data_IF_690534323564
#
_entry.id   IF_690534323564
#
_cell.length_a   1.000
_cell.length_b   1.000
_cell.length_c   1.000
_cell.angle_alpha   90.00
_cell.angle_beta   90.00
_cell.angle_gamma   90.00
#
_symmetry.space_group_name_H-M   'P 1'
#
loop_
_entity.id
_entity.type
_entity.pdbx_description
1 polymer ?
#
# COMPACT_ATOMS: atom_id res chain seq x y z
N UNK A 1 -23.97 6.75 -26.20
CA UNK A 1 -24.24 7.75 -24.76
C UNK A 1 -24.63 7.01 -22.93
N UNK A 2 -24.46 5.83 -23.34
CA UNK A 2 -24.94 5.21 -21.80
C UNK A 2 -24.09 4.55 -20.89
N UNK A 3 -22.86 4.36 -21.64
CA UNK A 3 -21.67 3.52 -20.83
C UNK A 3 -21.01 4.48 -20.02
N UNK A 4 -20.41 5.68 -20.00
CA UNK A 4 -19.26 6.37 -19.25
C UNK A 4 -20.42 7.33 -18.32
N UNK A 5 -21.62 7.86 -18.48
CA UNK A 5 -22.14 8.26 -17.66
C UNK A 5 -22.51 7.47 -16.24
N UNK A 6 -23.06 6.13 -16.58
CA UNK A 6 -23.14 5.40 -15.34
C UNK A 6 -22.56 4.60 -14.90
N UNK A 7 -21.06 4.91 -15.25
CA UNK A 7 -19.59 4.54 -14.34
C UNK A 7 -19.20 5.48 -13.49
N UNK A 8 -19.75 6.68 -13.47
CA UNK A 8 -18.97 7.50 -12.43
C UNK A 8 -20.45 8.36 -11.71
N UNK A 9 -21.83 7.43 -11.90
CA UNK A 9 -22.74 7.94 -11.00
C UNK A 9 -22.62 7.06 -9.34
N UNK A 10 -21.80 6.13 -9.26
CA UNK A 10 -21.52 5.57 -7.86
C UNK A 10 -20.61 6.00 -7.36
N UNK A 11 -20.61 5.80 -5.82
CA UNK A 11 -19.62 6.16 -4.76
C UNK A 11 -19.07 5.08 -4.45
N UNK A 12 -18.83 4.03 -5.14
CA UNK A 12 -18.28 2.77 -4.44
C UNK A 12 -16.55 2.85 -5.10
N UNK A 13 -15.85 2.61 -3.64
CA UNK A 13 -16.18 2.23 -2.66
C UNK A 13 -16.91 2.56 -1.02
N UNK A 14 -17.31 3.74 -1.51
CA UNK A 14 -17.65 4.63 -0.24
C UNK A 14 -18.88 4.30 0.13
N UNK A 15 -19.08 3.51 1.45
CA UNK A 15 -20.05 3.01 2.09
C UNK A 15 -21.03 3.91 2.38
N UNK A 16 -20.41 5.09 3.17
CA UNK A 16 -21.43 6.16 3.90
C UNK A 16 -21.73 7.82 2.70
N UNK A 17 -21.51 7.08 1.45
CA UNK A 17 -21.59 8.55 0.88
C UNK A 17 -22.49 9.64 0.42
N UNK A 18 -24.06 9.04 0.69
CA UNK A 18 -25.36 9.53 1.39
C UNK A 18 -25.22 10.52 2.37
N UNK A 19 -24.22 9.98 3.41
CA UNK A 19 -24.77 10.86 4.53
C UNK A 19 -24.04 12.07 4.44
N UNK A 20 -22.03 11.95 3.75
CA UNK A 20 -21.54 13.08 3.59
C UNK A 20 -21.58 14.21 2.79
N UNK A 21 -22.91 13.78 1.79
CA UNK A 21 -23.48 15.12 0.69
C UNK A 21 -24.72 15.79 1.71
N UNK A 22 -25.04 15.20 2.86
CA UNK A 22 -26.71 15.66 2.76
C UNK A 22 -26.16 17.22 3.79
N UNK A 23 -24.62 17.38 4.07
CA UNK A 23 -24.38 18.87 5.31
C UNK A 23 -23.36 19.79 4.42
N UNK A 24 -22.80 20.83 4.38
CA UNK A 24 -21.85 21.54 3.98
C UNK A 24 -22.22 21.91 2.28
N UNK A 25 -21.15 22.04 2.07
CA UNK A 25 -21.34 22.24 0.34
C UNK A 25 -21.67 20.91 -0.57
N UNK A 26 -22.81 20.36 -0.66
CA UNK A 26 -23.17 19.34 -1.27
C UNK A 26 -22.54 19.02 -2.36
N UNK A 27 -22.68 19.96 -3.68
CA UNK A 27 -22.23 20.03 -4.90
C UNK A 27 -20.51 19.55 -5.04
N UNK A 28 -19.71 20.24 -4.49
CA UNK A 28 -18.06 19.84 -4.69
C UNK A 28 -17.97 18.96 -3.69
N UNK A 29 -18.62 18.29 -2.27
CA UNK A 29 -18.34 17.25 -2.02
C UNK A 29 -19.08 16.09 -3.02
N UNK A 30 -19.78 16.02 -3.22
CA UNK A 30 -20.53 15.15 -4.41
C UNK A 30 -19.67 14.57 -5.41
N UNK A 31 -18.99 16.07 -6.01
CA UNK A 31 -18.04 15.46 -6.92
C UNK A 31 -16.80 15.47 -6.51
N UNK A 32 -16.26 15.83 -5.76
CA UNK A 32 -14.69 14.94 -5.20
C UNK A 32 -15.26 13.80 -4.27
N UNK A 33 -16.57 13.09 -4.20
CA UNK A 33 -16.86 12.02 -3.75
C UNK A 33 -16.71 10.86 -5.11
N UNK A 34 -17.31 11.43 -5.98
CA UNK A 34 -17.20 10.81 -7.60
C UNK A 34 -15.92 10.88 -7.76
N UNK A 35 -14.68 11.72 -7.66
CA UNK A 35 -13.68 11.77 -8.32
C UNK A 35 -12.75 10.71 -7.71
N UNK A 36 -12.86 10.77 -6.02
CA UNK A 36 -12.02 9.94 -5.40
C UNK A 36 -12.24 8.45 -5.45
N UNK A 37 -13.85 7.97 -5.82
CA UNK A 37 -13.94 6.73 -5.78
C UNK A 37 -13.36 6.01 -6.73
N UNK A 38 -13.40 6.96 -7.93
CA UNK A 38 -13.01 6.45 -9.44
C UNK A 38 -11.61 6.16 -9.22
N UNK A 39 -10.62 6.96 -8.33
CA UNK A 39 -8.97 6.82 -8.05
C UNK A 39 -8.93 5.28 -7.27
N UNK A 40 -9.76 5.13 -6.25
CA UNK A 40 -9.76 3.83 -5.81
C UNK A 40 -10.31 2.63 -6.30
N UNK A 41 -10.99 2.81 -6.96
CA UNK A 41 -11.42 1.62 -8.04
C UNK A 41 -10.33 1.43 -8.76
N UNK A 42 -9.46 2.09 -9.48
CA UNK A 42 -8.55 1.93 -10.34
C UNK A 42 -7.18 1.32 -9.24
N UNK A 43 -7.55 1.98 -7.92
CA UNK A 43 -6.89 1.32 -6.83
C UNK A 43 -6.51 -0.45 -6.94
N UNK A 44 -7.52 -1.25 -7.27
CA UNK A 44 -7.97 -2.42 -7.07
C UNK A 44 -6.97 -3.36 -8.18
N UNK A 45 -6.13 -4.35 -7.38
CA UNK A 45 -5.85 -5.11 -7.32
C UNK A 45 -5.95 -6.49 -8.74
N UNK A 46 -7.15 -6.46 -8.30
CA UNK A 46 -7.74 -7.59 -9.18
C UNK A 46 -8.19 -7.02 -10.06
N UNK A 47 -8.85 -5.58 -10.58
CA UNK A 47 -8.96 -5.03 -11.89
C UNK A 47 -7.73 -5.12 -12.23
N UNK A 48 -6.32 -4.16 -11.70
CA UNK A 48 -5.28 -4.70 -12.35
C UNK A 48 -4.70 -5.52 -12.96
N UNK A 49 -5.14 -6.88 -11.84
CA UNK A 49 -4.68 -7.91 -12.49
C UNK A 49 -5.27 -8.47 -13.92
N UNK A 50 -6.31 -8.29 -13.75
CA UNK A 50 -7.62 -8.55 -14.68
C UNK A 50 -7.19 -8.14 -15.66
N UNK A 51 -6.69 -6.62 -16.06
CA UNK A 51 -6.33 -5.65 -17.45
C UNK A 51 -4.90 -6.63 -18.13
N UNK A 52 -4.35 -7.04 -16.77
CA UNK A 52 -2.84 -6.99 -17.35
C UNK A 52 -2.23 -8.41 -17.28
N UNK A 53 -3.17 -9.46 -17.36
CA UNK A 53 -3.45 -10.76 -17.35
C UNK A 53 -4.76 -11.50 -17.70
N UNK A 54 -4.45 -12.16 -18.65
CA UNK A 54 -5.74 -13.14 -19.97
C UNK A 54 -4.97 -13.83 -20.59
N UNK A 55 -5.92 -15.04 -20.77
CA UNK A 55 -5.54 -16.48 -21.69
C UNK A 55 -6.33 -16.60 -23.10
N UNK A 56 -5.63 -16.97 -23.55
CA UNK A 56 -6.26 -17.30 -24.89
C UNK A 56 -5.64 -18.44 -25.59
N UNK A 57 -6.97 -19.44 -25.20
CA UNK A 57 -6.36 -21.26 -25.22
C UNK A 57 -4.67 -21.39 -24.56
N UNK A 58 -3.95 -21.36 -25.16
CA UNK A 58 -2.89 -21.96 -24.44
C UNK A 58 -2.09 -21.06 -24.55
N UNK A 59 -1.74 -19.99 -24.55
CA UNK A 59 -1.45 -18.78 -24.33
C UNK A 59 -1.25 -18.08 -23.74
N UNK A 60 -1.07 -17.59 -22.81
CA UNK A 60 -1.18 -16.84 -21.27
C UNK A 60 0.03 -15.49 -21.59
N UNK A 61 -0.90 -14.44 -21.73
CA UNK A 61 -0.31 -13.32 -21.71
C UNK A 61 -0.44 -12.11 -20.16
N UNK A 62 1.09 -11.61 -19.96
CA UNK A 62 1.30 -11.01 -18.68
C UNK A 62 1.92 -9.51 -19.16
N UNK A 63 0.93 -8.27 -19.14
CA UNK A 63 1.47 -7.40 -20.10
C UNK A 63 1.62 -7.60 -21.44
N UNK A 64 3.23 -7.28 -21.40
CA UNK A 64 3.57 -7.90 -22.97
C UNK A 64 4.30 -8.80 -23.34
N UNK A 65 4.24 -10.00 -21.93
CA UNK A 65 4.72 -11.06 -22.04
C UNK A 65 4.06 -12.29 -22.68
N UNK A 66 4.33 -13.29 -23.55
CA UNK A 66 3.32 -13.66 -23.68
C UNK A 66 4.17 -15.18 -23.29
N UNK A 67 3.36 -16.09 -22.26
CA UNK A 67 3.73 -17.75 -21.93
C UNK A 67 2.75 -18.57 -23.04
N UNK A 68 3.57 -19.46 -23.86
CA UNK A 68 3.39 -20.54 -24.29
C UNK A 68 2.87 -22.09 -23.06
N UNK A 69 1.69 -22.10 -23.19
CA UNK A 69 1.09 -23.11 -21.71
C UNK A 69 1.46 -24.42 -21.71
N UNK A 70 1.43 -24.70 -23.39
CA UNK A 70 1.90 -26.22 -23.58
C UNK A 70 3.41 -26.94 -23.97
N UNK A 71 4.53 -25.54 -23.33
CA UNK A 71 5.13 -25.85 -22.64
C UNK A 71 5.74 -25.69 -21.22
N UNK A 72 4.54 -25.54 -20.92
CA UNK A 72 5.09 -25.49 -19.42
C UNK A 72 3.79 -26.62 -18.28
N UNK A 73 4.71 -27.18 -17.27
CA UNK A 73 4.46 -28.58 -16.88
C UNK A 73 3.28 -28.31 -15.71
N UNK A 74 3.54 -27.38 -15.05
CA UNK A 74 3.01 -26.74 -13.92
C UNK A 74 2.79 -25.39 -13.72
N UNK A 75 1.88 -24.91 -13.19
CA UNK A 75 1.56 -23.58 -12.48
C UNK A 75 1.60 -23.07 -11.48
N UNK A 76 2.08 -22.37 -10.60
CA UNK A 76 1.80 -22.12 -9.02
C UNK A 76 1.66 -20.77 -8.96
N UNK A 77 0.97 -20.71 -7.65
CA UNK A 77 0.69 -19.17 -7.24
C UNK A 77 1.40 -19.22 -5.77
N UNK A 78 2.30 -18.01 -5.39
CA UNK A 78 2.95 -17.97 -4.51
C UNK A 78 2.58 -16.72 -3.66
N UNK A 79 2.66 -16.35 -2.53
CA UNK A 79 2.54 -14.35 -2.07
C UNK A 79 2.22 -14.17 -1.11
N UNK A 80 2.34 -13.14 -0.71
CA UNK A 80 1.98 -12.35 0.62
C UNK A 80 1.32 -11.10 0.59
N UNK A 81 0.30 -10.56 1.44
CA UNK A 81 0.93 -8.84 1.83
C UNK A 81 -1.01 -8.49 1.17
N UNK A 82 -1.43 -7.29 2.10
CA UNK A 82 -2.72 -6.69 2.05
C UNK A 82 -3.39 -6.86 0.55
N UNK A 83 -3.07 -6.24 -0.78
CA UNK A 83 -3.43 -6.57 -2.13
C UNK A 83 -2.93 -8.04 -2.97
N UNK A 84 -2.31 -9.07 -2.03
CA UNK A 84 -2.20 -10.73 -2.45
C UNK A 84 -3.11 -11.36 -3.07
N UNK A 85 -4.65 -11.26 -2.22
CA UNK A 85 -5.66 -11.98 -2.35
C UNK A 85 -6.42 -11.46 -3.46
N UNK A 86 -6.92 -10.21 -3.69
CA UNK A 86 -7.58 -10.04 -4.76
C UNK A 86 -6.78 -10.70 -6.16
N UNK A 87 -5.40 -10.46 -6.22
CA UNK A 87 -4.46 -10.42 -7.16
C UNK A 87 -4.77 -11.99 -7.55
N UNK A 88 -4.32 -13.11 -6.61
CA UNK A 88 -4.33 -14.80 -6.50
C UNK A 88 -6.41 -15.03 -7.20
N UNK A 89 -7.01 -14.50 -6.62
CA UNK A 89 -8.30 -14.67 -6.94
C UNK A 89 -8.61 -14.45 -8.19
N UNK A 90 -7.76 -13.61 -8.75
CA UNK A 90 -8.36 -13.37 -10.24
C UNK A 90 -6.95 -14.49 -11.25
N UNK A 91 -5.84 -14.66 -10.68
CA UNK A 91 -5.05 -15.92 -11.34
C UNK A 91 -5.78 -16.75 -11.17
N UNK A 92 -6.35 -17.33 -10.29
CA UNK A 92 -7.20 -18.21 -10.49
C UNK A 92 -8.12 -18.85 -11.22
N UNK A 93 -8.89 -17.08 -11.41
CA UNK A 93 -9.62 -17.30 -12.38
C UNK A 93 -9.35 -17.30 -13.58
N UNK A 94 -8.16 -16.63 -13.87
CA UNK A 94 -7.52 -16.65 -15.80
C UNK A 94 -7.14 -18.13 -16.16
N UNK A 95 -6.41 -18.59 -14.94
CA UNK A 95 -5.22 -19.77 -15.20
C UNK A 95 -6.55 -21.24 -15.34
N UNK A 96 -7.60 -20.96 -14.58
CA UNK A 96 -8.49 -22.01 -14.22
C UNK A 96 -7.80 -23.11 -14.13
N UNK A 97 -7.98 -24.19 -14.97
CA UNK A 97 -7.53 -25.99 -15.28
C UNK A 97 -6.10 -25.68 -15.15
N UNK A 98 -5.15 -24.54 -15.90
CA UNK A 98 -4.11 -24.90 -15.49
C UNK A 98 -3.35 -25.04 -14.31
N UNK A 99 -4.13 -23.99 -13.31
CA UNK A 99 -3.55 -23.83 -11.91
C UNK A 99 -3.42 -24.92 -11.40
N UNK A 100 -1.77 -25.15 -10.99
CA UNK A 100 -1.52 -27.08 -10.14
C UNK A 100 -2.16 -26.50 -8.32
N UNK A 101 -1.85 -25.46 -7.91
CA UNK A 101 -1.43 -25.51 -6.60
C UNK A 101 -1.14 -23.92 -6.33
N UNK A 102 -1.42 -23.11 -5.06
CA UNK A 102 -1.13 -21.80 -4.82
C UNK A 102 -1.24 -21.55 -2.85
N UNK A 103 -0.34 -20.77 -2.61
CA UNK A 103 -0.17 -20.36 -1.06
C UNK A 103 -0.35 -18.90 -0.97
N UNK A 104 -1.27 -18.21 -0.44
CA UNK A 104 -0.92 -16.70 -0.11
C UNK A 104 -1.43 -16.49 1.65
N UNK A 105 -0.54 -15.69 2.09
CA UNK A 105 -0.28 -15.12 3.21
C UNK A 105 -0.97 -13.93 3.30
N UNK A 106 -1.87 -13.96 4.32
CA UNK A 106 -3.07 -12.64 4.13
C UNK A 106 -3.76 -11.99 5.52
N UNK A 107 -3.46 -10.56 5.97
CA UNK A 107 -3.98 -10.10 7.47
C UNK A 107 -5.13 -11.10 7.63
N UNK A 108 -5.31 -11.20 8.99
CA UNK A 108 -6.83 -11.54 9.92
C UNK A 108 -8.04 -10.82 9.29
N UNK A 109 -8.92 -11.51 9.10
CA UNK A 109 -10.31 -11.25 8.85
C UNK A 109 -10.19 -10.92 7.20
N UNK A 110 -9.71 -11.07 5.96
CA UNK A 110 -9.87 -11.69 4.57
C UNK A 110 -9.87 -12.72 4.39
N UNK A 111 -10.95 -13.29 4.47
CA UNK A 111 -11.93 -14.74 4.18
C UNK A 111 -12.31 -14.85 2.54
N UNK A 112 -11.80 -14.51 1.83
CA UNK A 112 -12.16 -15.42 0.19
C UNK A 112 -11.53 -17.26 0.06
N UNK A 113 -12.35 -17.80 0.29
CA UNK A 113 -12.05 -19.30 -0.04
C UNK A 113 -11.87 -19.28 -1.38
N UNK A 114 -10.50 -19.76 -1.42
CA UNK A 114 -10.48 -19.90 -3.62
C UNK A 114 -10.40 -21.35 -3.33
N UNK A 115 -10.66 -21.80 -4.84
CA UNK A 115 -10.78 -23.42 -4.83
C UNK A 115 -9.15 -23.63 -4.77
N UNK A 116 -8.17 -23.57 -5.44
CA UNK A 116 -7.38 -23.90 -5.74
C UNK A 116 -5.95 -23.53 -4.63
N UNK A 117 -5.85 -21.97 -4.32
CA UNK A 117 -5.16 -21.48 -3.60
C UNK A 117 -5.49 -21.53 -2.24
N UNK A 118 -4.36 -21.97 -1.50
CA UNK A 118 -4.55 -21.75 0.21
C UNK A 118 -4.22 -20.56 0.95
N UNK A 119 -4.88 -20.36 1.29
CA UNK A 119 -5.41 -18.58 1.88
C UNK A 119 -5.05 -18.60 3.36
N UNK A 120 -3.59 -18.43 3.54
CA UNK A 120 -3.27 -18.55 5.48
C UNK A 120 -3.33 -16.99 5.49
N UNK A 121 -3.92 -17.31 7.22
CA UNK A 121 -4.03 -15.51 8.14
C UNK A 121 -2.95 -15.99 8.28
N UNK A 122 -2.65 -14.48 8.58
CA UNK A 122 -1.22 -14.38 9.63
C UNK A 122 -0.59 -12.74 10.28
N UNK A 123 -0.30 -13.08 11.22
CA UNK A 123 -0.02 -11.54 12.00
C UNK A 123 0.44 -10.22 11.06
N UNK A 124 -0.20 -9.34 11.30
CA UNK A 124 0.14 -7.83 11.21
C UNK A 124 0.10 -6.47 11.58
N UNK A 125 0.66 -5.89 12.73
CA UNK A 125 2.07 -5.80 11.09
C UNK A 125 3.51 -6.11 11.60
N UNK A 126 3.16 -7.32 12.97
CA UNK A 126 3.88 -7.57 13.74
C UNK A 126 3.56 -9.56 13.27
N UNK A 127 4.87 -10.05 12.50
CA UNK A 127 4.52 -11.13 12.48
C UNK A 127 4.44 -12.48 13.14
N UNK A 128 3.93 -14.11 13.19
CA UNK A 128 3.41 -14.57 14.38
C UNK A 128 3.97 -15.93 13.63
N UNK A 129 3.83 -16.81 14.63
CA UNK A 129 3.65 -18.34 14.09
C UNK A 129 3.08 -18.81 13.01
N UNK A 130 1.99 -18.09 12.63
CA UNK A 130 1.29 -18.40 11.09
C UNK A 130 1.85 -17.68 9.82
N UNK A 131 2.83 -16.53 10.47
CA UNK A 131 3.69 -16.15 9.20
C UNK A 131 4.90 -17.01 8.87
N UNK A 132 4.95 -17.76 10.21
CA UNK A 132 6.35 -18.68 9.88
C UNK A 132 5.56 -20.18 8.90
N UNK A 133 4.52 -20.45 9.52
CA UNK A 133 3.69 -21.42 8.54
C UNK A 133 3.17 -21.18 7.52
N UNK A 134 3.06 -19.87 7.00
CA UNK A 134 2.60 -19.37 5.88
C UNK A 134 3.94 -19.25 4.90
N UNK A 135 4.91 -18.80 5.16
CA UNK A 135 6.61 -18.53 4.57
C UNK A 135 6.85 -20.40 4.37
N UNK A 136 6.64 -21.20 5.11
CA UNK A 136 6.95 -22.56 5.11
C UNK A 136 6.12 -23.54 4.11
N UNK A 137 5.13 -23.12 3.26
CA UNK A 137 3.90 -23.21 2.73
C UNK A 137 4.51 -22.77 1.33
N UNK A 138 4.82 -21.17 1.54
CA UNK A 138 4.88 -21.21 -0.20
C UNK A 138 6.50 -21.31 -0.66
N UNK A 139 7.41 -21.70 0.43
CA UNK A 139 8.94 -22.04 0.20
C UNK A 139 9.36 -23.67 -0.12
N UNK A 140 7.98 -24.18 0.53
CA UNK A 140 7.71 -25.64 -0.16
C UNK A 140 7.01 -25.77 -1.70
N UNK A 141 6.06 -24.65 -2.01
CA UNK A 141 6.23 -24.51 -3.32
C UNK A 141 7.47 -24.16 -4.31
N UNK A 142 8.17 -23.07 -4.12
CA UNK A 142 8.86 -22.77 -4.75
C UNK A 142 10.30 -23.83 -4.91
N UNK A 143 10.26 -24.62 -3.75
CA UNK A 143 11.52 -25.77 -3.74
C UNK A 143 11.24 -27.03 -5.04
N UNK A 144 9.62 -27.02 -4.98
CA UNK A 144 9.24 -27.79 -6.01
C UNK A 144 9.07 -27.35 -7.08
N UNK A 145 9.24 -26.34 -7.39
CA UNK A 145 9.14 -25.67 -8.87
C UNK A 145 10.30 -26.29 -9.95
N UNK A 146 10.16 -26.74 -11.32
CA UNK A 146 11.13 -27.07 -12.04
C UNK A 146 11.06 -26.27 -13.00
N UNK A 147 12.77 -26.18 -14.31
CA UNK A 147 12.93 -25.51 -15.39
C UNK A 147 11.72 -25.42 -16.50
N UNK A 148 10.52 -26.22 -16.59
CA UNK A 148 9.31 -26.00 -16.97
C UNK A 148 7.97 -25.76 -16.27
N UNK A 149 8.21 -25.00 -15.13
CA UNK A 149 7.11 -24.71 -14.80
C UNK A 149 6.93 -22.86 -14.30
N UNK A 150 5.68 -22.38 -14.36
CA UNK A 150 5.34 -21.32 -14.16
C UNK A 150 5.02 -20.42 -12.31
N UNK A 151 5.72 -19.95 -11.95
CA UNK A 151 5.46 -20.07 -10.74
C UNK A 151 4.96 -18.10 -10.47
N UNK A 152 3.41 -17.99 -10.09
CA UNK A 152 3.18 -16.52 -9.80
C UNK A 152 3.23 -16.12 -8.82
N UNK A 153 4.17 -14.65 -7.95
CA UNK A 153 4.37 -14.46 -6.86
C UNK A 153 3.91 -12.79 -6.40
N UNK A 154 2.44 -12.81 -6.36
CA UNK A 154 1.58 -11.94 -5.53
C UNK A 154 2.36 -11.49 -4.25
N UNK A 155 3.03 -10.32 -4.53
CA UNK A 155 3.59 -9.71 -3.36
C UNK A 155 3.44 -8.40 -3.50
N UNK A 156 2.61 -8.23 -2.12
CA UNK A 156 1.90 -6.90 -1.90
C UNK A 156 2.50 -6.42 -0.21
N UNK A 157 2.33 -4.90 -0.35
CA UNK A 157 2.42 -4.56 0.96
C UNK A 157 1.84 -5.20 2.07
N UNK A 158 2.89 -5.51 3.65
CA UNK A 158 2.83 -6.38 4.28
C UNK A 158 3.28 -7.58 4.45
N UNK A 159 3.83 -8.30 3.22
CA UNK A 159 4.37 -9.45 3.10
C UNK A 159 5.61 -9.59 4.24
N UNK A 160 6.49 -8.68 3.76
CA UNK A 160 7.19 -8.80 5.01
C UNK A 160 7.07 -9.11 6.60
N UNK A 161 5.50 -8.62 7.45
CA UNK A 161 5.48 -9.47 8.25
C UNK A 161 4.77 -10.85 7.95
N UNK A 162 3.59 -10.64 6.89
CA UNK A 162 2.97 -11.77 6.60
C UNK A 162 3.60 -13.29 6.27
N UNK A 163 4.95 -12.92 5.74
CA UNK A 163 5.53 -14.09 5.10
C UNK A 163 6.73 -13.84 5.37
N UNK A 164 7.52 -14.81 7.21
CA UNK A 164 8.53 -14.68 7.67
C UNK A 164 8.83 -15.88 7.65
N UNK A 165 10.25 -16.37 7.84
CA UNK A 165 10.97 -17.10 7.69
C UNK A 165 12.11 -16.97 8.98
N UNK A 166 12.41 -17.41 9.71
CA UNK A 166 13.79 -17.18 10.33
C UNK A 166 14.84 -17.98 9.55
N UNK A 167 15.97 -17.37 9.44
CA UNK A 167 16.96 -18.42 9.22
C UNK A 167 17.41 -19.41 10.06
N UNK A 168 18.07 -20.20 9.46
CA UNK A 168 18.53 -21.63 10.75
C UNK A 168 19.30 -21.12 11.85
N UNK A 169 18.62 -21.51 13.12
CA UNK A 169 19.57 -21.26 14.21
C UNK A 169 18.99 -19.64 15.19
N UNK A 170 18.14 -19.24 14.51
CA UNK A 170 17.24 -17.81 14.64
C UNK A 170 15.69 -18.60 14.88
N UNK A 171 15.63 -17.42 16.00
CA UNK A 171 13.65 -17.63 16.08
C UNK A 171 13.00 -17.17 16.06
N UNK A 172 11.91 -16.82 15.51
CA UNK A 172 10.58 -15.51 15.17
C UNK A 172 11.53 -14.73 16.64
N UNK A 173 11.37 -15.11 18.00
CA UNK A 173 11.22 -13.90 19.55
C UNK A 173 12.82 -13.68 18.75
N UNK A 174 13.59 -14.25 18.57
CA UNK A 174 14.87 -13.29 18.17
C UNK A 174 15.10 -12.39 16.66
N UNK A 175 13.91 -12.73 15.85
CA UNK A 175 13.78 -11.69 14.89
C UNK A 175 12.96 -10.32 15.55
N UNK A 176 11.61 -10.64 16.11
CA UNK A 176 11.08 -9.50 16.65
C UNK A 176 11.84 -8.60 17.55
N UNK A 177 12.61 -9.30 18.36
CA UNK A 177 13.79 -8.77 19.22
C UNK A 177 14.47 -7.69 18.49
N UNK A 178 15.12 -8.18 17.57
CA UNK A 178 15.98 -7.15 16.71
C UNK A 178 15.09 -6.08 15.98
N UNK A 179 14.09 -6.57 15.58
CA UNK A 179 13.02 -5.25 14.72
C UNK A 179 12.65 -4.38 15.64
N UNK A 180 12.47 -4.76 17.15
CA UNK A 180 11.93 -3.92 17.60
C UNK A 180 12.58 -2.76 18.75
N UNK A 181 13.92 -3.26 19.06
CA UNK A 181 15.24 -2.61 18.91
C UNK A 181 15.59 -1.73 17.90
N UNK A 182 15.63 -1.86 16.52
CA UNK A 182 15.85 -1.05 15.50
C UNK A 182 14.64 0.01 15.44
N UNK A 183 13.55 -0.39 15.36
CA UNK A 183 12.52 0.69 15.67
C UNK A 183 12.69 1.96 16.95
N UNK A 184 12.86 1.16 17.81
CA UNK A 184 12.96 2.34 19.21
C UNK A 184 14.68 3.36 18.57
N UNK A 185 15.17 2.53 18.43
CA UNK A 185 16.59 3.27 18.05
C UNK A 185 16.51 4.41 16.83
N UNK A 186 15.06 4.27 16.22
CA UNK A 186 15.13 5.40 15.10
C UNK A 186 15.70 5.28 13.99
N UNK A 187 15.59 3.95 13.42
CA UNK A 187 17.02 3.28 12.47
C UNK A 187 15.68 3.44 11.22
N UNK A 188 15.97 4.16 9.80
CA UNK A 188 14.79 4.41 8.87
C UNK A 188 14.79 2.65 8.26
N UNK A 189 13.54 2.83 7.62
CA UNK A 189 13.25 1.49 7.09
C UNK A 189 14.33 0.72 6.19
N UNK A 190 15.03 1.59 5.60
CA UNK A 190 16.39 0.70 4.74
C UNK A 190 17.73 -0.17 5.44
N UNK A 191 17.32 0.71 6.88
CA UNK A 191 18.74 0.06 7.80
C UNK A 191 18.26 -1.23 8.56
N UNK A 192 16.26 -1.00 8.86
CA UNK A 192 15.55 -1.92 9.45
C UNK A 192 15.72 -2.87 8.37
N UNK A 193 15.59 -2.95 6.89
CA UNK A 193 15.26 -3.93 5.84
C UNK A 193 16.49 -4.27 5.89
N UNK A 194 18.05 -3.90 5.90
CA UNK A 194 19.29 -4.91 5.76
C UNK A 194 19.20 -5.27 6.56
N UNK A 195 19.31 -5.30 7.93
CA UNK A 195 18.96 -6.41 8.72
C UNK A 195 18.06 -7.64 8.68
N UNK A 196 16.81 -7.19 8.28
CA UNK A 196 15.96 -8.11 8.36
C UNK A 196 16.12 -9.34 7.23
N UNK A 197 16.51 -8.49 5.88
CA UNK A 197 16.56 -9.87 5.01
C UNK A 197 18.41 -10.30 5.05
N UNK A 198 18.93 -10.05 5.92
CA UNK A 198 19.79 -11.68 5.97
C UNK A 198 19.56 -12.50 7.02
N UNK A 199 18.30 -12.13 8.29
CA UNK A 199 17.94 -13.03 8.99
C UNK A 199 16.81 -13.66 8.66
N UNK A 200 16.34 -13.63 7.57
CA UNK A 200 14.62 -14.25 6.94
C UNK A 200 15.53 -15.39 5.77
N UNK A 201 14.46 -16.39 5.74
CA UNK A 201 15.28 -17.04 4.44
C UNK A 201 14.00 -16.95 2.93
N UNK A 202 13.16 -15.83 3.29
CA UNK A 202 12.20 -15.39 2.17
C UNK A 202 12.46 -14.33 1.36
N UNK A 203 13.23 -13.12 2.33
CA UNK A 203 13.37 -12.13 1.99
C UNK A 203 14.69 -11.87 1.07
N UNK A 204 15.12 -10.24 0.69
CA UNK A 204 16.73 -10.34 -0.01
C UNK A 204 16.77 -11.13 -1.00
N UNK A 205 15.93 -11.42 -2.35
CA UNK A 205 15.48 -12.24 -3.22
C UNK A 205 16.06 -13.40 -3.10
N UNK A 206 15.73 -14.10 -1.81
CA UNK A 206 15.57 -15.59 -1.44
C UNK A 206 14.72 -16.45 -2.53
N UNK A 207 13.69 -15.83 -1.81
CA UNK A 207 12.12 -16.28 -2.94
C UNK A 207 12.28 -16.62 -3.84
N UNK A 208 12.69 -15.38 -4.98
CA UNK A 208 13.25 -15.83 -6.36
C UNK A 208 14.35 -16.86 -6.50
N UNK A 209 15.59 -16.86 -5.51
CA UNK A 209 16.44 -17.86 -6.02
C UNK A 209 15.90 -19.12 -5.42
N UNK A 210 14.80 -19.48 -4.59
CA UNK A 210 14.33 -21.08 -4.76
C UNK A 210 13.35 -21.15 -5.86
N UNK A 211 12.39 -20.05 -5.90
CA UNK A 211 12.05 -20.34 -7.82
C UNK A 211 12.73 -21.01 -8.63
N UNK A 212 13.84 -20.48 -8.68
CA UNK A 212 14.48 -20.86 -10.27
C UNK A 212 14.81 -22.74 -10.10
N UNK A 213 14.78 -22.64 -10.94
CA UNK A 213 15.25 -22.66 -12.27
C UNK A 213 13.59 -22.73 -13.16
N UNK A 214 12.43 -22.27 -12.57
CA UNK A 214 11.04 -22.20 -13.05
C UNK A 214 11.15 -20.29 -13.61
N UNK A 215 10.24 -20.69 -14.39
CA UNK A 215 9.91 -19.15 -14.65
C UNK A 215 9.41 -18.39 -13.82
N UNK A 216 9.47 -17.45 -12.69
CA UNK A 216 8.60 -16.59 -11.76
C UNK A 216 8.33 -14.76 -12.46
N UNK A 217 7.03 -14.71 -12.38
CA UNK A 217 6.23 -13.64 -12.82
C UNK A 217 5.55 -12.88 -11.54
N UNK A 218 6.76 -11.77 -10.88
CA UNK A 218 6.07 -10.67 -9.77
C UNK A 218 4.92 -10.08 -10.09
N UNK A 219 3.73 -10.30 -9.90
CA UNK A 219 2.75 -9.36 -9.23
C UNK A 219 2.53 -8.67 -8.44
N UNK A 220 2.89 -7.19 -8.34
CA UNK A 220 2.96 -6.58 -7.36
C UNK A 220 2.51 -5.11 -7.22
N UNK A 221 2.05 -4.33 -6.51
CA UNK A 221 1.59 -3.24 -6.38
C UNK A 221 3.44 -2.37 -6.33
N UNK A 222 3.46 -0.99 -6.89
CA UNK A 222 4.59 0.01 -6.81
C UNK A 222 4.42 0.64 -5.58
N UNK A 223 4.33 0.92 -4.74
CA UNK A 223 4.46 1.84 -3.62
C UNK A 223 5.63 2.30 -3.42
N UNK A 224 6.81 1.80 -3.64
CA UNK A 224 7.96 1.74 -3.45
C UNK A 224 8.88 3.07 -4.43
N UNK A 225 8.24 2.88 -5.45
CA UNK A 225 8.16 4.47 -6.83
C UNK A 225 9.81 4.31 -6.57
N UNK A 226 10.67 3.76 -6.46
CA UNK A 226 12.29 3.93 -6.66
C UNK A 226 12.75 4.01 -5.58
N UNK A 227 12.64 4.29 -4.07
CA UNK A 227 13.39 4.53 -3.38
C UNK A 227 13.81 3.12 -2.56
N UNK A 228 13.54 1.94 -2.86
CA UNK A 228 14.58 1.17 -2.41
C UNK A 228 13.83 -0.26 -3.46
N UNK A 229 14.53 -1.32 -3.10
CA UNK A 229 14.39 -2.46 -3.83
C UNK A 229 12.73 -2.84 -3.51
N UNK A 230 11.88 -3.31 -4.22
CA UNK A 230 10.28 -3.91 -4.12
C UNK A 230 9.72 -4.39 -5.29
N UNK A 231 9.32 -5.68 -5.07
CA UNK A 231 9.05 -6.67 -3.81
C UNK A 231 10.71 -6.70 -3.66
N UNK A 232 10.99 -6.92 -2.37
CA UNK A 232 12.56 -6.97 -1.82
C UNK A 232 12.47 -8.81 -1.91
N UNK A 233 11.47 -9.94 -1.67
CA UNK A 233 11.85 -10.86 -1.84
C UNK A 233 11.79 -12.10 -3.43
N UNK A 234 11.56 -10.69 -4.57
CA UNK A 234 11.68 -11.10 -5.82
C UNK A 234 12.84 -10.47 -6.61
N UNK A 235 13.94 -9.38 -5.70
CA UNK A 235 14.45 -8.34 -6.11
C UNK A 235 16.10 -8.85 -5.42
N UNK A 236 17.48 -8.23 -6.06
CA UNK A 236 18.15 -8.31 -5.64
C UNK A 236 18.34 -7.70 -4.07
N UNK A 237 19.23 -8.13 -3.15
CA UNK A 237 19.63 -7.41 -2.14
C UNK A 237 21.05 -7.01 -2.20
N UNK A 238 21.06 -4.97 -2.19
CA UNK A 238 22.46 -4.06 -2.21
C UNK A 238 23.61 -4.51 -0.92
N UNK A 239 22.77 -5.31 -0.12
CA UNK A 239 23.29 -4.97 1.05
C UNK A 239 23.87 -6.35 2.03
N UNK A 240 24.67 -6.38 2.52
CA UNK A 240 25.53 -7.37 3.20
C UNK A 240 25.48 -7.95 4.71
N UNK A 241 26.23 -9.06 4.69
CA UNK A 241 26.22 -9.21 6.55
C UNK A 241 26.71 -8.01 7.05
N UNK A 242 27.99 -8.10 6.71
CA UNK A 242 28.78 -6.42 7.46
C UNK A 242 27.76 -5.06 7.00
N UNK A 243 27.14 -4.86 6.44
CA UNK A 243 26.12 -3.51 6.22
C UNK A 243 24.97 -4.10 7.52
N UNK A 244 24.52 -5.16 8.13
CA UNK A 244 23.34 -5.55 8.60
C UNK A 244 24.44 -5.34 9.91
N UNK A 245 25.70 -6.04 10.21
CA UNK A 245 26.52 -5.54 11.68
C UNK A 245 26.99 -4.14 11.72
N UNK A 246 27.21 -3.32 10.83
CA UNK A 246 27.58 -2.13 10.81
C UNK A 246 25.96 -1.22 11.07
N UNK A 247 25.31 -1.25 10.99
CA UNK A 247 23.55 -0.76 10.71
C UNK A 247 23.31 -1.18 12.53
N UNK A 248 23.51 -2.37 12.92
CA UNK A 248 23.06 -2.77 14.45
C UNK A 248 24.14 -1.90 15.38
N UNK A 249 25.46 -1.84 14.63
CA UNK A 249 26.66 -0.98 15.87
C UNK A 249 26.28 0.57 15.25
N UNK A 250 26.02 0.81 14.30
CA UNK A 250 26.22 2.57 14.33
C UNK A 250 24.75 2.52 14.98
N UNK A 251 23.69 1.98 15.21
CA UNK A 251 22.47 2.61 16.30
C UNK A 251 22.72 2.00 17.27
N UNK A 252 23.97 1.46 18.37
CA UNK A 252 24.34 1.28 19.32
C UNK A 252 23.49 0.38 20.00
N UNK A 253 22.20 -0.90 19.10
CA UNK A 253 21.80 -1.98 19.51
C UNK A 253 22.42 -2.96 19.71
N UNK A 254 23.52 -3.05 19.40
CA UNK A 254 24.79 -4.00 19.13
C UNK A 254 24.50 -5.26 20.25
N UNK A 255 25.12 -4.85 21.38
CA UNK A 255 25.22 -5.06 22.46
C UNK A 255 23.60 -6.02 23.08
N UNK A 256 22.93 -5.82 22.79
CA UNK A 256 21.24 -5.96 23.36
C UNK A 256 21.02 -7.08 22.05
N UNK A 257 21.65 -7.16 21.15
CA UNK A 257 20.88 -8.27 20.11
C UNK A 257 21.53 -9.50 20.59
N UNK A 258 19.92 -10.80 20.15
CA UNK A 258 20.52 -11.86 20.98
C UNK A 258 21.62 -12.64 20.30
N UNK A 259 22.39 -13.74 20.67
CA UNK A 259 23.58 -13.94 20.79
C UNK A 259 23.33 -14.97 19.64
N UNK A 260 22.13 -15.72 19.72
CA UNK A 260 22.06 -16.80 17.83
C UNK A 260 22.32 -15.44 17.01
N UNK A 261 21.62 -14.48 16.91
CA UNK A 261 21.54 -13.45 16.00
C UNK A 261 22.81 -12.67 15.54
N UNK A 262 23.96 -12.42 16.48
CA UNK A 262 24.99 -11.87 16.72
C UNK A 262 25.78 -13.00 15.53
N UNK A 263 26.14 -14.23 16.90
CA UNK A 263 26.88 -15.61 15.87
C UNK A 263 26.56 -15.42 14.20
N UNK A 264 24.89 -15.46 14.13
CA UNK A 264 24.57 -15.79 13.17
C UNK A 264 25.56 -14.72 11.93
N UNK A 265 25.17 -13.50 11.95
CA UNK A 265 25.24 -12.00 11.09
C UNK A 265 26.85 -12.59 11.34
N UNK A 266 28.07 -12.62 12.17
CA UNK A 266 29.07 -12.85 12.23
C UNK A 266 29.86 -13.84 11.38
N UNK A 267 29.01 -15.29 11.27
CA UNK A 267 29.17 -16.30 10.74
C UNK A 267 29.34 -16.31 8.92
N UNK A 268 27.92 -15.52 8.83
CA UNK A 268 27.83 -15.02 7.94
C UNK A 268 28.48 -14.12 6.65
N UNK A 269 29.28 -13.30 7.63
CA UNK A 269 30.47 -12.25 6.77
C UNK A 269 31.18 -13.43 6.27
N UNK A 270 31.92 -14.51 6.52
CA UNK A 270 32.52 -15.84 6.18
C UNK A 270 31.88 -16.97 5.41
N UNK A 271 30.45 -16.73 5.28
CA UNK A 271 29.99 -17.82 4.22
C UNK A 271 29.56 -16.98 3.37
N UNK A 272 30.05 -16.66 2.02
CA UNK A 272 29.24 -15.80 0.80
C UNK A 272 28.05 -16.77 -0.08
N UNK A 273 27.91 -18.23 0.46
CA UNK A 273 26.48 -18.81 0.13
C UNK A 273 25.71 -18.28 1.35
N UNK A 274 25.65 -17.78 2.24
CA UNK A 274 24.45 -17.46 2.94
C UNK A 274 23.92 -16.21 2.32
N UNK A 275 24.78 -15.29 1.45
CA UNK A 275 24.51 -14.21 1.55
C UNK A 275 22.95 -14.28 0.73
N UNK A 276 22.08 -13.04 0.80
CA UNK A 276 21.29 -12.76 -0.03
C UNK A 276 21.44 -12.76 -1.47
N UNK A 277 20.38 -12.76 -2.43
CA UNK A 277 20.36 -13.11 -3.69
C UNK A 277 20.77 -11.45 -4.22
N UNK A 278 22.06 -11.18 -4.87
CA UNK A 278 22.75 -10.44 -5.30
C UNK A 278 22.78 -9.65 -6.90
N UNK A 279 22.49 -10.78 -7.43
CA UNK A 279 22.06 -10.87 -8.78
C UNK A 279 20.99 -11.37 -9.66
N UNK A 280 20.56 -11.01 -10.22
CA UNK A 280 19.29 -12.45 -11.31
C UNK A 280 19.86 -12.60 -13.55
N UNK A 281 20.77 -12.12 -13.11
CA UNK A 281 21.78 -12.36 -14.42
C UNK A 281 21.21 -13.55 -15.04
N UNK A 282 20.81 -14.13 -15.81
CA UNK A 282 20.36 -15.22 -16.29
C UNK A 282 19.43 -16.22 -15.83
N UNK A 283 18.73 -15.16 -14.51
CA UNK A 283 17.33 -15.56 -13.86
C UNK A 283 16.47 -15.90 -14.80
N UNK A 284 15.22 -16.27 -14.68
CA UNK A 284 13.49 -16.47 -16.12
C UNK A 284 12.98 -15.71 -15.29
N UNK A 285 12.91 -14.20 -14.88
CA UNK A 285 11.88 -13.47 -13.80
C UNK A 285 10.96 -12.52 -14.36
N UNK A 286 10.30 -11.79 -14.38
CA UNK A 286 9.94 -10.64 -14.82
C UNK A 286 8.98 -10.01 -13.31
N UNK A 287 8.89 -8.82 -13.39
CA UNK A 287 7.60 -8.24 -12.46
C UNK A 287 7.37 -7.05 -13.09
N UNK A 288 5.84 -7.31 -12.88
CA UNK A 288 4.53 -6.68 -13.22
C UNK A 288 4.53 -5.86 -12.24
N UNK A 289 4.17 -4.35 -12.35
CA UNK A 289 2.97 -3.54 -11.55
C UNK A 289 1.23 -3.81 -11.93
N UNK A 290 0.88 -4.57 -10.79
CA UNK A 290 -0.83 -4.73 -11.07
C UNK A 290 -1.49 -3.10 -10.74
N UNK A 291 -0.96 -2.45 -10.06
CA UNK A 291 -1.69 -1.03 -9.65
C UNK A 291 -0.31 -0.14 -9.19
N UNK A 292 -0.65 1.20 -9.45
CA UNK A 292 -0.03 2.26 -8.17
C UNK A 292 -0.73 3.37 -8.20
N UNK A 293 0.20 4.54 -7.25
CA UNK A 293 -0.20 5.58 -7.03
C UNK A 293 -0.31 6.80 -8.26
N UNK A 294 0.30 6.39 -9.38
CA UNK A 294 0.14 6.99 -10.50
C UNK A 294 -1.40 6.65 -11.04
N UNK A 295 -1.20 5.60 -11.44
CA UNK A 295 -2.88 4.78 -11.92
C UNK A 295 -3.66 5.02 -11.83
N UNK A 296 -3.92 5.04 -9.68
CA UNK A 296 -5.29 5.99 -9.51
C UNK A 296 -5.33 7.33 -9.13
N UNK A 297 -4.59 8.22 -9.11
CA UNK A 297 -3.87 10.05 -9.16
C UNK A 297 -4.64 10.20 -10.71
N UNK A 298 -4.24 9.53 -12.09
CA UNK A 298 -4.19 9.31 -13.37
C UNK A 298 -6.18 9.26 -13.79
N UNK A 299 -6.53 8.46 -13.32
CA UNK A 299 -7.87 7.19 -12.64
C UNK A 299 -8.69 8.70 -12.52
N UNK A 300 -8.63 9.24 -11.44
CA UNK A 300 -9.24 10.64 -10.63
C UNK A 300 -9.39 11.54 -11.34
N UNK A 301 -8.09 11.93 -12.08
CA UNK A 301 -8.06 13.04 -12.81
C UNK A 301 -8.77 13.07 -14.15
N UNK A 302 -8.89 12.44 -14.64
CA UNK A 302 -9.95 11.94 -15.42
C UNK A 302 -11.35 12.04 -15.43
N UNK A 303 -11.30 11.59 -14.47
CA UNK A 303 -13.08 11.86 -13.38
C UNK A 303 -13.44 13.02 -13.36
N UNK A 304 -12.47 13.73 -12.98
CA UNK A 304 -12.39 15.03 -12.93
C UNK A 304 -12.47 15.63 -14.31
N UNK A 305 -12.18 15.73 -14.98
CA UNK A 305 -12.34 16.04 -16.76
C UNK A 305 -13.86 15.65 -16.98
N UNK A 306 -14.48 14.39 -16.79
CA UNK A 306 -15.82 13.91 -17.26
C UNK A 306 -16.42 14.64 -16.55
N UNK A 307 -16.39 15.41 -15.58
CA UNK A 307 -16.93 16.04 -14.31
C UNK A 307 -17.35 17.74 -14.89
N UNK A 308 -16.05 17.89 -15.92
CA UNK A 308 -15.90 19.38 -16.29
C UNK A 308 -14.98 20.07 -15.72
N UNK A 309 -14.13 19.58 -14.51
CA UNK A 309 -13.30 20.40 -14.10
C UNK A 309 -11.62 20.24 -14.39
N UNK A 310 -10.83 20.84 -14.62
CA UNK A 310 -9.23 20.49 -14.93
C UNK A 310 -8.59 19.68 -14.13
N UNK A 311 -8.64 18.63 -14.56
CA UNK A 311 -7.95 17.41 -13.77
C UNK A 311 -6.24 17.58 -13.81
N UNK A 312 -5.60 17.74 -12.32
CA UNK A 312 -4.66 18.07 -11.93
C UNK A 312 -3.67 17.02 -11.26
N UNK A 313 -3.22 16.20 -11.92
CA UNK A 313 -2.53 15.61 -11.08
C UNK A 313 -0.96 16.16 -10.54
N UNK A 314 -0.84 16.60 -9.06
CA UNK A 314 0.25 17.58 -8.29
C UNK A 314 1.63 16.29 -8.57
N UNK A 315 1.55 15.48 -7.73
CA UNK A 315 2.36 14.71 -7.14
C UNK A 315 1.66 13.10 -7.19
N UNK A 316 2.51 12.39 -7.00
CA UNK A 316 2.14 10.77 -6.68
C UNK A 316 3.01 10.19 -5.53
N UNK A 317 4.01 11.04 -5.22
CA UNK A 317 4.89 10.57 -3.89
C UNK A 317 4.90 11.52 -2.91
N UNK A 318 3.94 12.32 -2.16
CA UNK A 318 4.21 13.34 -1.37
C UNK A 318 4.19 12.57 0.19
N UNK A 319 5.17 12.94 0.54
CA UNK A 319 5.84 12.52 1.94
C UNK A 319 6.09 13.83 2.85
N UNK A 320 5.77 13.60 4.03
CA UNK A 320 6.33 14.41 5.20
C UNK A 320 4.79 14.47 6.53
N UNK A 321 4.89 15.33 7.33
CA UNK A 321 3.61 15.55 8.15
C UNK A 321 2.54 16.35 7.57
N UNK A 322 1.66 15.18 7.34
CA UNK A 322 0.29 15.13 7.36
C UNK A 322 -0.11 16.75 7.33
N UNK A 323 -0.11 17.79 8.71
CA UNK A 323 -0.41 18.61 8.82
C UNK A 323 -0.25 19.91 7.68
N UNK A 324 1.40 20.04 8.24
CA UNK A 324 2.43 20.79 7.14
C UNK A 324 1.97 20.74 5.36
N UNK A 325 2.07 19.35 4.92
CA UNK A 325 1.18 19.23 3.39
C UNK A 325 -0.40 19.98 3.57
N UNK A 326 -0.98 19.79 4.28
CA UNK A 326 -2.26 20.00 4.28
C UNK A 326 -2.22 21.79 4.20
N UNK A 327 -1.58 22.43 5.28
CA UNK A 327 -1.34 24.12 5.05
C UNK A 327 -0.67 24.16 3.45
N UNK A 328 0.32 24.10 2.97
CA UNK A 328 0.96 24.34 1.52
C UNK A 328 -0.20 23.70 0.76
N UNK A 329 -0.90 23.12 0.68
CA UNK A 329 -2.27 22.27 -0.42
C UNK A 329 -3.48 23.70 -0.29
N UNK A 330 -3.74 24.20 0.86
CA UNK A 330 -4.67 24.98 1.36
C UNK A 330 -4.14 26.51 1.01
N UNK A 331 -2.63 26.78 1.05
CA UNK A 331 -2.35 27.83 0.40
C UNK A 331 -2.49 28.23 -0.99
N UNK A 332 -1.90 27.05 -1.68
CA UNK A 332 -2.62 26.31 -3.50
C UNK A 332 -3.18 26.52 -3.42
N UNK A 333 -4.41 26.28 -3.02
CA UNK A 333 -6.08 26.46 -3.16
C UNK A 333 -6.71 27.32 -3.23
N UNK A 334 -6.16 28.12 -2.38
CA UNK A 334 -6.58 29.83 -1.98
C UNK A 334 -6.00 30.61 -2.85
N UNK A 335 -4.65 30.56 -3.60
CA UNK A 335 -4.35 31.00 -4.81
C UNK A 335 -5.47 30.69 -5.81
N UNK A 336 -5.26 29.77 -6.18
CA UNK A 336 -6.20 29.40 -7.30
C UNK A 336 -8.19 30.21 -6.98
N UNK A 337 -8.39 29.92 -6.00
CA UNK A 337 -9.78 30.63 -5.77
C UNK A 337 -9.71 31.85 -5.63
N UNK A 338 -8.81 32.56 -5.44
CA UNK A 338 -8.76 33.99 -5.36
C UNK A 338 -8.08 34.91 -6.57
N UNK A 339 -7.09 34.28 -7.36
CA UNK A 339 -6.23 34.70 -8.72
C UNK A 339 -6.66 33.71 -10.05
N UNK A 340 -6.90 32.45 -9.92
CA UNK A 340 -6.87 31.77 -10.92
C UNK A 340 -5.61 30.87 -11.16
N UNK A 341 -4.73 31.23 -10.15
CA UNK A 341 -3.50 30.84 -10.68
C UNK A 341 -3.17 29.77 -9.56
N UNK A 342 -2.30 28.57 -9.56
CA UNK A 342 -1.88 28.16 -10.89
C UNK A 342 -2.16 27.55 -11.82
N UNK A 343 -3.50 27.43 -11.85
CA UNK A 343 -4.59 26.73 -12.85
C UNK A 343 -5.93 27.77 -12.27
N UNK A 344 -6.90 28.12 -13.27
CA UNK A 344 -8.47 28.56 -13.26
C UNK A 344 -9.18 27.37 -12.65
N UNK A 345 -10.30 27.57 -12.16
CA UNK A 345 -11.75 26.94 -11.75
C UNK A 345 -12.31 26.98 -13.05
N UNK A 346 -13.17 25.88 -12.86
CA UNK A 346 -12.98 24.67 -11.84
C UNK A 346 -11.83 23.52 -12.17
N UNK A 347 -11.54 23.42 -11.28
CA UNK A 347 -9.97 22.05 -11.36
C UNK A 347 -10.04 21.67 -10.30
N UNK A 348 -9.25 20.69 -10.31
CA UNK A 348 -9.34 19.38 -9.37
C UNK A 348 -7.94 19.28 -9.60
N UNK A 349 -7.04 19.44 -8.16
CA UNK A 349 -6.08 18.94 -7.34
C UNK A 349 -6.17 17.30 -7.36
N UNK A 350 -5.23 16.54 -7.55
CA UNK A 350 -4.90 14.91 -7.25
C UNK A 350 -3.71 14.83 -6.58
N UNK A 351 -3.93 14.37 -5.70
CA UNK A 351 -2.51 13.96 -5.15
C UNK A 351 -1.87 12.27 -4.53
N UNK A 352 -1.19 11.77 -4.68
CA UNK A 352 -0.70 10.82 -3.73
C UNK A 352 0.61 10.64 -2.76
N UNK A 353 1.25 9.61 -2.04
CA UNK A 353 2.15 9.43 -1.52
C UNK A 353 1.78 9.07 0.03
N UNK A 354 2.55 9.23 1.05
CA UNK A 354 2.55 8.95 1.94
C UNK A 354 2.73 9.77 3.00
N UNK A 355 1.59 9.87 4.02
CA UNK A 355 2.00 11.13 5.17
C UNK A 355 2.29 10.22 6.09
N UNK A 356 2.89 11.20 7.09
CA UNK A 356 3.18 10.64 9.03
C UNK A 356 2.15 11.57 9.83
N UNK A 357 2.26 11.20 10.55
CA UNK A 357 1.95 11.95 12.22
C UNK A 357 2.94 11.68 13.14
N UNK A 358 3.13 12.84 13.49
CA UNK A 358 4.32 12.53 14.81
C UNK A 358 3.43 13.04 15.88
N UNK A 359 2.89 11.73 16.51
CA UNK A 359 2.32 11.97 17.33
C UNK A 359 2.32 12.75 19.11
N UNK A 360 3.67 12.20 19.12
CA UNK A 360 4.78 12.63 20.07
C UNK A 360 4.10 11.60 21.24
N UNK A 361 3.86 12.80 22.31
CA UNK A 361 3.14 12.24 23.79
C UNK A 361 1.69 12.11 23.54
N UNK A 362 1.32 12.57 22.71
CA UNK A 362 -0.35 12.95 22.50
C UNK A 362 -1.08 11.63 22.86
N UNK A 363 -2.52 11.81 23.02
CA UNK A 363 -3.25 10.30 23.37
C UNK A 363 -4.44 10.40 22.62
N UNK A 364 -4.59 11.39 21.93
CA UNK A 364 -5.39 11.94 20.40
C UNK A 364 -5.56 9.86 19.43
N UNK A 365 -6.79 9.86 18.97
CA UNK A 365 -7.10 9.22 18.17
C UNK A 365 -7.22 9.52 16.82
N UNK A 366 -6.47 9.42 15.27
CA UNK A 366 -6.81 9.21 14.04
C UNK A 366 -5.65 8.79 13.30
N UNK A 367 -5.78 9.26 11.81
CA UNK A 367 -4.39 9.18 10.65
C UNK A 367 -4.39 10.66 9.90
N UNK A 368 -3.40 10.13 9.62
CA UNK A 368 -2.39 11.07 8.56
C UNK A 368 -3.78 11.69 7.61
N UNK A 369 -4.77 10.66 6.87
CA UNK A 369 -5.46 11.31 6.14
C UNK A 369 -6.63 12.14 6.67
N UNK A 370 -7.16 11.69 7.98
CA UNK A 370 -8.12 12.62 8.65
C UNK A 370 -7.61 13.74 9.48
N UNK A 371 -6.10 13.94 9.89
CA UNK A 371 -5.54 15.30 10.10
C UNK A 371 -4.96 16.65 9.05
N UNK A 372 -5.03 15.03 7.50
CA UNK A 372 -4.77 16.61 6.51
C UNK A 372 -6.43 17.16 6.30
N UNK A 373 -7.18 16.47 6.50
CA UNK A 373 -8.44 16.86 5.79
C UNK A 373 -8.86 18.38 6.87
N UNK A 374 -8.74 17.50 8.36
CA UNK A 374 -8.82 18.90 9.61
C UNK A 374 -8.55 19.81 9.10
N UNK A 375 -6.62 19.83 9.51
CA UNK A 375 -5.91 20.92 8.74
C UNK A 375 -6.04 21.43 7.61
N UNK A 376 -6.30 21.02 6.52
CA UNK A 376 -6.54 21.85 5.33
C UNK A 376 -8.05 22.64 5.57
N UNK A 377 -9.04 22.32 6.06
CA UNK A 377 -10.46 23.06 6.66
C UNK A 377 -10.07 24.47 7.66
N UNK A 378 -8.92 24.74 8.17
CA UNK A 378 -8.38 25.74 9.19
C UNK A 378 -7.90 26.94 8.76
N UNK A 379 -6.96 27.11 7.44
CA UNK A 379 -6.34 28.37 7.57
C UNK A 379 -7.25 29.44 6.84
N UNK A 380 -7.82 29.08 6.07
CA UNK A 380 -9.26 30.16 5.16
C UNK A 380 -10.23 29.61 5.29
N UNK A 381 -11.13 30.90 4.96
CA UNK A 381 -12.69 30.52 4.00
C UNK A 381 -11.41 30.78 2.68
N UNK A 382 -12.07 30.08 1.92
CA UNK A 382 -11.92 30.02 0.70
C UNK A 382 -12.57 30.88 -0.36
N UNK A 383 -13.89 31.24 -0.06
CA UNK A 383 -14.54 32.18 -0.72
C UNK A 383 -14.98 31.46 -1.86
N UNK A 384 -15.33 30.85 -2.07
CA UNK A 384 -15.87 29.56 -3.33
C UNK A 384 -15.93 27.95 -2.84
N UNK A 385 -16.86 27.63 -3.44
CA UNK A 385 -16.91 26.20 -3.30
C UNK A 385 -15.70 25.58 -3.49
N UNK A 386 -15.47 24.57 -2.13
CA UNK A 386 -13.89 23.82 -2.25
C UNK A 386 -14.17 22.63 -1.47
N UNK A 387 -14.19 21.83 -2.01
CA UNK A 387 -13.81 20.84 -1.18
C UNK A 387 -12.56 19.95 -1.14
N UNK A 388 -12.01 19.15 -0.04
CA UNK A 388 -11.41 17.91 0.29
C UNK A 388 -11.45 17.10 0.63
N UNK A 389 -10.57 16.03 0.16
CA UNK A 389 -10.77 14.43 0.99
C UNK A 389 -9.68 13.62 0.62
N UNK A 390 -9.42 13.30 1.30
CA UNK A 390 -7.84 12.40 1.83
C UNK A 390 -8.13 11.10 2.46
N UNK A 391 -7.56 10.13 1.91
CA UNK A 391 -8.01 8.95 2.31
C UNK A 391 -6.51 7.64 2.08
N UNK A 392 -6.75 6.98 3.08
CA UNK A 392 -5.81 5.77 2.64
C UNK A 392 -6.71 4.62 1.98
N UNK A 393 -5.93 4.43 0.96
CA UNK A 393 -6.45 3.33 -0.15
C UNK A 393 -6.76 1.87 0.32
N UNK A 394 -6.26 1.58 1.69
CA UNK A 394 -6.74 0.00 2.40
C UNK A 394 -8.02 0.11 3.33
N UNK A 395 -8.17 1.84 3.55
CA UNK A 395 -9.67 1.53 4.00
C UNK A 395 -9.68 1.71 5.46
N UNK A 396 -8.20 2.16 5.99
CA UNK A 396 -7.89 2.11 7.38
C UNK A 396 -7.01 3.53 7.71
N UNK A 397 -7.55 4.40 8.49
CA UNK A 397 -6.44 5.37 8.37
C UNK A 397 -5.74 5.59 9.17
N UNK A 398 -4.87 5.27 9.92
CA UNK A 398 -4.57 5.05 11.15
C UNK A 398 -4.94 4.43 12.16
N UNK A 399 -4.70 4.23 13.95
CA UNK A 399 -5.34 3.27 14.39
C UNK A 399 -6.81 3.16 14.38
N UNK A 400 -7.44 3.51 13.11
CA UNK A 400 -8.88 4.08 13.57
C UNK A 400 -9.37 2.65 12.53
N UNK A 401 -11.18 2.60 11.91
CA UNK A 401 -11.90 2.08 11.30
C UNK A 401 -12.49 3.04 10.37
N UNK A 402 -12.00 4.19 10.23
CA UNK A 402 -12.21 4.63 8.59
C UNK A 402 -11.21 5.09 7.88
N UNK A 403 -10.95 5.40 6.10
CA UNK A 403 -10.50 5.32 5.48
C UNK A 403 -9.57 6.89 5.25
N UNK A 404 -10.32 7.75 5.96
CA UNK A 404 -10.34 9.18 6.09
C UNK A 404 -11.57 10.14 6.13
N UNK A 405 -11.54 11.53 5.91
CA UNK A 405 -12.21 12.75 5.82
C UNK A 405 -12.39 13.41 5.03
N UNK A 406 -13.68 14.13 4.77
CA UNK A 406 -14.27 15.02 3.69
C UNK A 406 -14.49 16.03 4.58
N UNK A 407 -13.64 17.76 3.95
CA UNK A 407 -14.17 18.70 4.24
C UNK A 407 -14.33 19.54 2.96
N UNK A 408 -15.07 20.61 3.25
CA UNK A 408 -15.32 22.16 3.14
C UNK A 408 -15.23 23.21 3.37
N UNK A 409 -15.42 24.20 2.33
CA UNK A 409 -15.45 25.80 2.68
C UNK A 409 -16.25 25.90 4.29
N UNK A 410 -17.31 25.41 4.52
CA UNK A 410 -18.24 25.17 5.08
C UNK A 410 -17.72 24.50 6.51
N UNK A 411 -16.96 24.03 6.77
CA UNK A 411 -16.33 23.08 7.65
C UNK A 411 -16.17 23.47 8.92
N UNK A 412 -14.99 24.63 8.75
CA UNK A 412 -14.91 25.46 10.22
C UNK A 412 -16.00 26.31 11.12
N UNK A 413 -17.25 26.57 9.73
CA UNK A 413 -18.34 27.16 10.20
C UNK A 413 -18.81 26.78 10.95
N UNK A 414 -19.47 25.38 10.51
CA UNK A 414 -20.21 23.97 11.12
C UNK A 414 -19.57 23.72 12.68
N UNK A 415 -18.15 23.65 12.75
CA UNK A 415 -17.76 23.42 13.79
C UNK A 415 -18.06 24.39 14.72
N UNK A 416 -17.69 25.67 14.53
CA UNK A 416 -17.99 26.74 15.45
C UNK A 416 -19.49 26.84 16.05
N UNK A 417 -20.49 26.80 14.53
CA UNK A 417 -21.57 26.77 15.72
C UNK A 417 -22.12 25.17 16.20
N UNK A 418 -21.36 24.43 16.53
CA UNK A 418 -21.29 23.50 17.17
C UNK A 418 -20.20 23.62 18.38
N UNK A 419 -19.98 24.35 18.70
CA UNK A 419 -18.57 24.97 19.99
C UNK A 419 -17.99 23.58 19.90
N UNK A 420 -17.12 23.55 18.83
CA UNK A 420 -15.98 22.88 18.11
C UNK A 420 -14.73 23.56 17.98
N UNK A 421 -13.52 23.18 18.79
CA UNK A 421 -12.35 23.50 18.96
C UNK A 421 -11.44 23.05 18.11
N UNK A 422 -11.11 23.25 16.47
CA UNK A 422 -11.11 21.99 15.69
C UNK A 422 -9.19 22.15 15.95
N UNK A 423 -8.55 23.42 16.13
CA UNK A 423 -7.33 23.64 16.35
C UNK A 423 -6.89 23.21 17.90
N UNK A 424 -8.31 22.74 18.75
CA UNK A 424 -7.62 21.76 19.87
C UNK A 424 -7.44 20.25 19.33
N UNK A 425 -8.55 20.07 18.91
CA UNK A 425 -8.27 18.56 18.12
C UNK A 425 -7.18 18.13 17.20
N UNK A 426 -6.35 19.10 16.52
CA UNK A 426 -5.44 18.91 16.28
C UNK A 426 -4.08 19.00 17.10
N UNK A 427 -3.90 19.96 18.11
CA UNK A 427 -3.17 19.70 18.88
C UNK A 427 -2.90 18.59 19.38
N UNK A 428 -4.12 17.77 19.79
CA UNK A 428 -3.53 16.53 20.45
C UNK A 428 -3.92 15.70 19.29
N UNK A 429 -3.61 15.45 18.34
CA UNK A 429 -3.71 14.66 17.41
C UNK A 429 -4.99 14.13 17.44
N UNK A 430 -6.02 14.48 17.78
CA UNK A 430 -7.54 13.98 17.61
C UNK A 430 -8.32 14.32 16.85
N UNK A 431 -8.03 14.46 15.25
CA UNK A 431 -8.71 14.51 14.25
C UNK A 431 -9.87 13.21 14.20
N UNK A 432 -9.90 11.79 14.55
CA UNK A 432 -11.20 11.14 14.70
C UNK A 432 -12.25 11.42 15.38
N UNK A 433 -11.93 11.86 16.47
CA UNK A 433 -13.03 12.71 17.44
C UNK A 433 -13.93 13.85 16.58
N UNK A 434 -12.66 14.80 15.90
CA UNK A 434 -13.57 16.37 15.13
C UNK A 434 -14.20 15.65 14.05
N UNK A 435 -13.60 15.04 13.28
CA UNK A 435 -14.56 14.16 12.25
C UNK A 435 -15.77 13.61 12.31
N UNK A 436 -15.85 12.80 13.30
CA UNK A 436 -17.11 12.00 14.01
C UNK A 436 -18.04 12.80 14.29
N UNK A 437 -17.69 14.12 14.86
CA UNK A 437 -18.89 14.76 15.55
C UNK A 437 -18.95 15.54 14.38
N UNK A 438 -18.80 16.06 13.30
CA UNK A 438 -19.20 16.65 12.06
C UNK A 438 -19.57 15.70 11.06
N UNK A 439 -19.96 14.75 11.11
CA UNK A 439 -20.16 13.30 10.23
C UNK A 439 -19.03 13.63 9.16
N UNK A 440 -18.07 13.74 8.86
CA UNK A 440 -17.41 14.08 8.05
C UNK A 440 -16.14 12.61 7.94
N UNK A 441 -16.56 11.70 8.80
CA UNK A 441 -15.79 10.46 8.28
C UNK A 441 -16.13 9.94 6.89
N UNK A 442 -14.81 9.16 5.96
CA UNK A 442 -14.79 8.30 4.72
C UNK A 442 -14.52 6.93 5.40
N UNK A 443 -16.29 6.14 5.19
CA UNK A 443 -15.75 4.56 5.52
C UNK A 443 -15.85 4.14 3.92
N UNK A 444 -15.25 3.12 4.03
CA UNK A 444 -15.17 1.77 2.49
C UNK A 444 -14.86 0.41 3.20
N UNK A 445 -14.56 0.77 4.34
CA UNK A 445 -14.34 -0.74 5.26
C UNK A 445 -12.95 -1.31 4.21
N UNK A 446 -12.29 -2.21 4.41
CA UNK A 446 -11.28 -2.83 3.76
C UNK A 446 -11.56 -3.17 2.59
N UNK A 447 -10.72 -2.66 1.54
CA UNK A 447 -10.40 -2.13 -0.11
C UNK A 447 -9.86 -3.27 -0.79
N UNK A 448 -8.88 -4.21 -0.08
CA UNK A 448 -8.36 -5.22 -0.75
C UNK A 448 -6.68 -4.66 -1.29
N UNK A 449 -6.70 -3.61 -1.10
CA UNK A 449 -5.20 -2.79 -1.95
C UNK A 449 -4.55 -2.07 -0.92
N UNK A 450 -3.67 -1.78 -1.12
CA UNK A 450 -2.85 -0.91 -0.50
C UNK A 450 -1.85 0.23 -0.90
N UNK A 451 -1.92 1.31 -2.00
CA UNK A 451 -1.16 2.05 -2.96
C UNK A 451 -1.25 2.97 -1.60
N UNK A 452 -1.20 3.36 -0.81
CA UNK A 452 -0.92 4.61 0.27
C UNK A 452 -1.92 5.54 0.00
N UNK A 453 -1.71 7.02 0.63
CA UNK A 453 -3.06 8.27 0.15
C UNK A 453 -3.31 8.84 -1.12
N UNK A 454 -4.68 8.51 -1.13
CA UNK A 454 -4.67 9.22 -2.41
C UNK A 454 -6.10 10.48 -1.81
N UNK A 455 -5.73 12.10 -2.22
CA UNK A 455 -6.04 13.14 -1.93
C UNK A 455 -6.84 13.87 -3.35
N UNK A 456 -7.98 14.07 -3.04
CA UNK A 456 -8.38 14.85 -4.37
C UNK A 456 -9.31 16.57 -3.72
N UNK A 457 -8.51 17.61 -3.88
CA UNK A 457 -8.86 19.04 -3.66
C UNK A 457 -10.11 19.77 -5.11
N UNK A 458 -11.32 19.40 -5.25
CA UNK A 458 -12.27 20.73 -5.78
C UNK A 458 -12.38 21.92 -5.59
N UNK A 459 -11.83 22.87 -6.58
CA UNK A 459 -12.47 24.19 -6.49
C UNK A 459 -13.21 24.54 -7.61
N UNK A 460 -14.67 25.55 -7.39
CA UNK A 460 -15.53 25.55 -8.12
C UNK A 460 -15.33 27.47 -8.38
#
# INVERSE_FOLDING_TARGET
MNSVETRYATYDPILNADALVRHGQRRVREDALRIIAVGLRAADPGAGTQELVHRDGDVLYVAEHQVDLTNVDHVYVVGAGKGSLPIAAMLEEVLADRLTAGVVAVKDGEQPRLRTIDVREAGHPLPDARSVAAAEAILAIADRADARDLVFAAVTGGASALMTMPVYGVTLADLQCVTDLLLRSGAPIDEINAVRRHLCQVKGGRLLARIQPAEAITLTLNTAQGRFPWPDVCLPDPTTFADAIGVLKQRAVWDQVPDTVRTYLEEGVDHPQWETLKEIDGMRTRIVSVTDPGRACEAAAQAAEALGYRGVVLSTIIDGEAREAALVLAGITREIALTGQPFEPPCALISGGELTVNVGAAEGSGGPNQEFALAFSLPYAFGREVACIAVDTDGTDGPTDVAGGVVDDGTASRATAMDLDLGAYLREHNSYAALHQLDDHIVTGHTGTNIMNLRVIVVR
#
